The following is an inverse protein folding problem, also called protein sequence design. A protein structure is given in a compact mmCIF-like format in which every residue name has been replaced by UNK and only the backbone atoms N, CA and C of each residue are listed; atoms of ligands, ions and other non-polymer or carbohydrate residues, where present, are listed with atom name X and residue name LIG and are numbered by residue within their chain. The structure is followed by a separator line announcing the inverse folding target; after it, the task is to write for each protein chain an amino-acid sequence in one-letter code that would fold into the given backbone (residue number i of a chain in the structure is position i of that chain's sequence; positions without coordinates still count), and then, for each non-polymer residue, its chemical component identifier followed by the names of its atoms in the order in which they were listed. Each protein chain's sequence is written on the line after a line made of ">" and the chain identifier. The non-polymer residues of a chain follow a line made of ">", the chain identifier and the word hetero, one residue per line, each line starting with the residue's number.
data_IF_070978544035
#
_entry.id   IF_070978544035
#
_cell.length_a   1.000
_cell.length_b   1.000
_cell.length_c   1.000
_cell.angle_alpha   90.00
_cell.angle_beta   90.00
_cell.angle_gamma   90.00
#
_symmetry.space_group_name_H-M   'P 1'
#
loop_
_entity.id
_entity.type
_entity.pdbx_description
1 polymer ?
#
# COMPACT_ATOMS: atom_id res chain seq x y z
N UNK A 1 -10.25 -44.73 -24.90
CA UNK A 1 -9.80 -43.94 -23.53
C UNK A 1 -10.23 -43.04 -23.81
N UNK A 2 -11.08 -42.47 -22.51
CA UNK A 2 -11.35 -40.97 -22.52
C UNK A 2 -10.09 -40.05 -21.94
N UNK A 3 -9.84 -38.97 -22.92
CA UNK A 3 -8.93 -38.06 -22.34
C UNK A 3 -9.68 -36.67 -21.59
N UNK A 4 -9.64 -36.48 -20.53
CA UNK A 4 -10.34 -35.30 -19.81
C UNK A 4 -9.48 -34.01 -20.21
N UNK A 5 -10.45 -33.11 -20.57
CA UNK A 5 -10.28 -31.98 -20.37
C UNK A 5 -10.42 -31.20 -19.42
N UNK A 6 -9.68 -30.34 -18.08
CA UNK A 6 -10.51 -30.21 -17.23
C UNK A 6 -10.11 -28.06 -16.78
N UNK A 7 -11.17 -27.48 -17.15
CA UNK A 7 -10.58 -25.84 -16.61
C UNK A 7 -10.59 -25.74 -15.16
N UNK A 8 -9.77 -24.80 -14.60
CA UNK A 8 -10.15 -24.38 -12.79
C UNK A 8 -9.81 -23.10 -12.96
N UNK A 9 -10.80 -22.44 -12.04
CA UNK A 9 -10.31 -21.04 -11.45
C UNK A 9 -10.64 -20.62 -9.95
N UNK A 10 -9.31 -19.81 -10.17
CA UNK A 10 -9.56 -19.23 -8.64
C UNK A 10 -9.47 -17.93 -9.06
N UNK A 11 -10.04 -17.23 -7.46
CA UNK A 11 -10.58 -15.96 -6.99
C UNK A 11 -9.96 -15.43 -6.29
N UNK A 12 -9.42 -14.64 -5.51
CA UNK A 12 -8.87 -13.96 -4.81
C UNK A 12 -9.85 -12.41 -4.65
N UNK A 13 -10.64 -12.29 -3.37
CA UNK A 13 -10.49 -10.88 -3.28
C UNK A 13 -10.10 -10.20 -1.78
N UNK A 14 -9.65 -9.42 -1.73
CA UNK A 14 -9.32 -9.47 0.06
C UNK A 14 -9.08 -7.79 0.08
N UNK A 15 -9.06 -7.23 1.04
CA UNK A 15 -8.64 -5.75 1.21
C UNK A 15 -7.13 -5.51 1.09
N UNK A 16 -6.36 -4.19 0.50
CA UNK A 16 -5.11 -3.83 0.94
C UNK A 16 -4.46 -4.45 1.98
N UNK A 17 -3.28 -3.87 1.60
CA UNK A 17 -2.12 -4.14 3.08
C UNK A 17 -2.29 -2.87 3.80
N UNK A 18 -2.50 -3.32 5.13
CA UNK A 18 -2.66 -1.97 6.29
C UNK A 18 -0.84 -1.32 6.19
N UNK A 19 -1.88 -0.13 6.73
CA UNK A 19 -0.41 0.97 6.84
C UNK A 19 -0.57 1.90 7.87
N UNK A 20 0.26 2.53 8.21
CA UNK A 20 0.15 3.54 9.30
C UNK A 20 0.19 5.15 8.28
N UNK A 21 -0.40 5.96 8.84
CA UNK A 21 0.00 7.18 9.10
C UNK A 21 1.03 7.85 9.83
N UNK A 22 2.31 8.77 9.52
CA UNK A 22 3.64 9.31 10.83
C UNK A 22 4.17 10.13 10.40
N UNK A 23 4.82 11.61 11.05
CA UNK A 23 5.55 12.14 10.92
C UNK A 23 6.77 11.64 10.13
N UNK A 24 7.46 12.59 9.60
CA UNK A 24 8.61 12.05 8.78
C UNK A 24 10.00 12.30 9.76
N UNK A 25 9.97 12.79 11.00
CA UNK A 25 11.08 13.04 11.33
C UNK A 25 10.80 12.32 13.21
N UNK A 26 11.68 12.18 13.89
CA UNK A 26 11.22 11.27 15.06
C UNK A 26 10.77 13.03 15.83
N UNK A 27 9.43 12.57 16.24
CA UNK A 27 8.58 13.43 16.98
C UNK A 27 8.53 13.31 18.45
N UNK A 28 8.12 12.45 18.77
CA UNK A 28 8.77 12.23 20.04
C UNK A 28 10.30 11.82 21.25
N UNK A 29 11.51 11.95 20.51
CA UNK A 29 12.63 12.05 20.75
C UNK A 29 13.62 10.78 21.62
N UNK A 30 12.50 9.98 20.76
CA UNK A 30 13.16 8.45 21.13
C UNK A 30 14.50 8.33 20.29
N UNK A 31 14.79 8.68 19.40
CA UNK A 31 15.81 8.32 18.37
C UNK A 31 15.26 7.36 17.18
N UNK A 32 14.29 7.33 17.29
CA UNK A 32 13.49 6.29 16.54
C UNK A 32 12.79 7.73 14.99
N UNK A 33 12.65 7.21 13.75
CA UNK A 33 12.41 7.67 12.86
C UNK A 33 11.19 6.77 12.69
N UNK A 34 10.49 7.10 11.53
CA UNK A 34 9.28 5.76 10.84
C UNK A 34 8.19 5.34 11.87
N UNK A 35 8.26 5.32 13.44
CA UNK A 35 7.40 4.82 14.52
C UNK A 35 6.45 5.95 14.88
N UNK A 36 6.37 7.29 15.00
CA UNK A 36 5.66 8.59 15.29
C UNK A 36 4.11 8.74 14.59
N UNK A 37 3.62 7.94 15.00
CA UNK A 37 2.05 7.75 14.60
C UNK A 37 1.71 9.49 14.57
N UNK A 38 1.07 10.19 13.50
CA UNK A 38 0.05 11.22 13.02
C UNK A 38 -0.91 11.84 13.79
N UNK A 39 -0.44 12.86 14.16
CA UNK A 39 -1.91 13.46 15.05
C UNK A 39 -2.29 14.59 14.23
N UNK A 40 -3.80 14.25 13.65
CA UNK A 40 -4.90 14.88 12.64
C UNK A 40 -4.86 16.10 12.92
N UNK A 41 -4.84 17.17 12.92
CA UNK A 41 -4.97 18.81 13.50
C UNK A 41 -6.95 18.47 13.34
N UNK A 42 -7.28 19.18 14.19
CA UNK A 42 -8.39 19.25 14.53
C UNK A 42 -9.63 20.28 13.65
N UNK A 43 -8.80 21.25 12.87
CA UNK A 43 -9.00 22.27 12.48
C UNK A 43 -8.47 23.14 11.70
N UNK A 44 -8.50 24.12 11.03
CA UNK A 44 -7.52 25.47 11.17
C UNK A 44 -7.19 26.10 12.42
N UNK A 45 -6.24 26.07 12.77
CA UNK A 45 -5.48 26.94 13.85
C UNK A 45 -5.31 26.29 14.74
N UNK A 46 -5.64 24.65 14.51
CA UNK A 46 -5.40 23.40 16.00
C UNK A 46 -4.10 23.51 15.82
N UNK A 47 -2.70 23.17 15.18
CA UNK A 47 -1.52 23.42 14.76
C UNK A 47 -1.19 24.59 14.25
N UNK A 48 0.39 24.95 14.39
CA UNK A 48 1.09 26.09 13.80
C UNK A 48 1.60 25.48 12.53
N UNK A 49 1.32 26.05 11.03
CA UNK A 49 2.63 25.70 10.03
C UNK A 49 3.32 26.23 9.83
N UNK A 50 4.31 25.89 9.17
CA UNK A 50 5.70 27.07 9.38
C UNK A 50 5.82 27.44 7.73
N UNK A 51 4.79 27.52 7.35
CA UNK A 51 4.75 28.42 5.64
C UNK A 51 3.62 29.28 6.03
N UNK A 52 2.67 29.13 7.34
CA UNK A 52 1.58 29.85 7.76
C UNK A 52 0.62 29.57 7.04
N UNK A 53 -0.77 30.79 7.03
CA UNK A 53 -1.81 30.16 6.04
C UNK A 53 -2.07 29.05 4.63
N UNK A 54 -0.90 29.70 3.74
CA UNK A 54 -0.88 29.35 2.26
C UNK A 54 -0.65 27.74 2.87
N UNK A 55 0.28 26.90 3.36
CA UNK A 55 0.77 26.01 4.06
C UNK A 55 -0.52 25.05 4.22
N UNK A 56 -0.86 25.55 5.94
CA UNK A 56 -2.46 25.41 6.51
C UNK A 56 -2.98 24.85 5.42
N UNK A 57 -4.05 25.71 4.37
CA UNK A 57 -4.94 25.33 3.58
C UNK A 57 -4.67 24.40 2.42
N UNK A 58 -3.30 24.08 2.00
CA UNK A 58 -2.38 23.35 1.31
C UNK A 58 -2.50 21.96 2.01
N UNK A 59 -2.36 22.00 3.25
CA UNK A 59 -2.66 20.74 4.30
C UNK A 59 -4.12 20.10 4.31
N UNK A 60 -5.18 20.78 4.90
CA UNK A 60 -6.76 20.64 5.05
C UNK A 60 -7.12 20.48 3.01
N UNK A 61 -7.03 21.00 1.99
CA UNK A 61 -7.03 20.54 1.37
C UNK A 61 -6.99 19.09 0.62
N UNK A 62 -5.76 18.79 1.09
CA UNK A 62 -4.88 17.67 0.58
C UNK A 62 -5.85 16.10 1.93
N UNK A 63 -6.40 16.47 3.34
CA UNK A 63 -6.67 16.11 3.75
C UNK A 63 -8.12 15.87 3.62
N UNK A 64 -8.91 16.73 2.81
CA UNK A 64 -10.00 16.61 2.55
C UNK A 64 -11.12 15.58 1.76
N UNK A 65 -8.98 15.08 0.78
CA UNK A 65 -9.47 14.00 -0.29
C UNK A 65 -8.98 12.91 0.58
N UNK A 66 -8.61 12.07 1.87
CA UNK A 66 -8.39 11.38 2.36
C UNK A 66 -9.35 11.42 3.61
N UNK A 67 -10.74 11.27 3.38
CA UNK A 67 -11.90 10.89 4.14
C UNK A 67 -11.62 10.04 5.64
N UNK A 68 -10.87 8.92 5.18
CA UNK A 68 -10.60 8.02 6.10
C UNK A 68 -8.97 8.50 7.62
N UNK A 69 -8.46 9.61 6.71
CA UNK A 69 -7.94 9.92 7.99
C UNK A 69 -8.06 10.94 8.60
N UNK A 70 -8.80 11.45 7.87
CA UNK A 70 -9.58 13.07 8.49
C UNK A 70 -10.84 12.48 9.30
N UNK A 71 -11.33 11.38 9.43
CA UNK A 71 -12.09 10.71 10.41
C UNK A 71 -11.31 10.78 11.80
N UNK A 72 -10.20 11.29 12.04
CA UNK A 72 -9.27 11.33 13.18
C UNK A 72 -8.85 12.13 13.34
N UNK A 73 -9.64 13.66 12.87
CA UNK A 73 -9.30 15.46 13.36
C UNK A 73 -9.38 14.91 14.71
N UNK A 74 -8.44 15.75 15.39
CA UNK A 74 -8.17 16.20 16.69
C UNK A 74 -7.64 14.92 17.66
N UNK A 75 -7.21 13.94 17.10
CA UNK A 75 -6.94 12.64 17.75
C UNK A 75 -5.54 12.11 17.03
N UNK A 76 -4.37 11.74 17.36
CA UNK A 76 -3.59 10.67 16.60
C UNK A 76 -4.36 9.36 15.79
N UNK A 77 -3.86 9.49 14.83
CA UNK A 77 -4.48 7.75 14.11
C UNK A 77 -3.92 6.64 14.33
N UNK A 78 -4.44 5.73 14.59
CA UNK A 78 -3.93 4.40 15.03
C UNK A 78 -2.87 3.96 14.38
N UNK A 79 -2.49 3.20 14.65
CA UNK A 79 -1.13 2.03 13.62
C UNK A 79 -2.03 1.23 13.00
N UNK A 80 -1.60 1.04 11.91
CA UNK A 80 -2.13 -0.64 10.99
C UNK A 80 -3.63 0.31 10.48
N UNK A 81 -3.73 0.95 10.66
CA UNK A 81 -5.84 1.42 10.51
C UNK A 81 -5.98 1.53 9.06
N UNK A 82 -5.27 1.72 8.36
CA UNK A 82 -5.53 2.17 7.24
C UNK A 82 -4.86 1.23 5.86
N UNK A 83 -5.58 1.22 5.16
CA UNK A 83 -5.57 0.02 3.71
C UNK A 83 -5.16 0.42 2.09
N UNK A 84 -3.91 -0.22 1.92
CA UNK A 84 -4.29 -0.01 0.44
C UNK A 84 -5.39 -0.55 -0.57
N UNK A 85 -5.29 -0.38 -1.63
CA UNK A 85 -6.02 -0.43 -2.77
C UNK A 85 -6.73 -2.07 -2.79
N UNK A 86 -8.01 -2.44 -3.14
CA UNK A 86 -8.56 -3.80 -2.70
C UNK A 86 -8.10 -4.77 -3.88
N UNK A 87 -7.86 -5.64 -3.50
CA UNK A 87 -7.32 -6.75 -4.16
C UNK A 87 -7.80 -7.68 -5.24
N UNK A 88 -8.18 -7.66 -6.18
CA UNK A 88 -9.42 -8.82 -6.96
C UNK A 88 -7.65 -8.95 -7.87
N UNK A 89 -7.56 -10.51 -7.55
CA UNK A 89 -6.76 -11.58 -8.66
C UNK A 89 -7.48 -12.80 -8.80
N UNK A 90 -7.43 -13.22 -10.37
CA UNK A 90 -8.03 -14.36 -10.84
C UNK A 90 -6.83 -15.48 -11.76
N UNK A 91 -6.89 -16.53 -10.96
CA UNK A 91 -5.80 -17.44 -11.76
C UNK A 91 -6.92 -18.51 -12.39
N UNK A 92 -5.85 -19.11 -13.60
CA UNK A 92 -6.57 -20.07 -14.28
C UNK A 92 -5.78 -21.01 -14.45
N UNK A 93 -6.21 -22.52 -14.73
CA UNK A 93 -5.54 -23.34 -14.55
C UNK A 93 -6.92 -24.60 -16.64
N UNK A 94 -5.74 -25.01 -17.15
CA UNK A 94 -6.58 -25.87 -17.66
C UNK A 94 -5.46 -27.09 -17.45
N UNK A 95 -6.02 -27.83 -17.79
CA UNK A 95 -5.36 -29.29 -18.44
C UNK A 95 -6.01 -30.13 -19.02
N UNK A 96 -5.32 -31.05 -19.68
CA UNK A 96 -5.43 -31.69 -21.07
C UNK A 96 -4.39 -33.32 -20.92
N UNK A 97 -5.49 -34.68 -20.26
CA UNK A 97 -5.16 -35.39 -21.01
C UNK A 97 -4.50 -35.98 -21.92
N UNK A 98 -3.82 -36.78 -22.30
CA UNK A 98 -3.41 -36.95 -23.67
C UNK A 98 -2.37 -38.52 -23.72
N UNK A 99 -2.72 -39.33 -24.46
CA UNK A 99 -2.01 -40.95 -24.71
C UNK A 99 -0.05 -41.07 -23.95
N UNK A 100 -0.13 -41.71 -23.60
CA UNK A 100 1.19 -42.58 -23.10
C UNK A 100 1.39 -42.38 -24.40
N UNK A 101 2.96 -42.90 -24.42
CA UNK A 101 4.18 -43.10 -25.52
C UNK A 101 3.64 -44.85 -25.54
N UNK A 102 3.53 -45.33 -24.69
CA UNK A 102 3.36 -46.62 -24.40
C UNK A 102 1.65 -47.15 -23.54
N UNK A 103 1.53 -48.13 -24.16
CA UNK A 103 -0.25 -48.98 -23.69
C UNK A 103 0.01 -48.59 -22.19
N UNK A 104 -1.32 -47.97 -21.69
CA UNK A 104 -1.43 -47.83 -20.12
C UNK A 104 -0.33 -46.63 -20.17
N UNK A 105 0.49 -45.81 -20.67
CA UNK A 105 0.82 -44.69 -20.07
C UNK A 105 -0.24 -43.41 -20.61
N UNK A 106 0.03 -42.13 -19.54
CA UNK A 106 -0.39 -41.22 -19.61
C UNK A 106 -0.04 -39.82 -19.51
N UNK A 107 -0.46 -39.24 -20.24
CA UNK A 107 0.36 -37.63 -19.83
C UNK A 107 -0.73 -36.73 -19.79
N UNK A 108 0.12 -35.46 -19.44
CA UNK A 108 -0.78 -34.11 -18.94
C UNK A 108 0.00 -32.96 -19.28
N UNK A 109 -1.11 -32.40 -20.26
CA UNK A 109 -0.79 -31.08 -20.65
C UNK A 109 -1.22 -30.10 -19.67
N UNK A 110 -0.56 -29.19 -18.86
CA UNK A 110 -1.28 -28.27 -17.73
C UNK A 110 -0.65 -26.76 -18.13
N UNK A 111 -1.85 -25.80 -18.08
CA UNK A 111 -1.39 -24.33 -18.33
C UNK A 111 -1.96 -23.75 -17.28
N UNK A 112 -1.18 -22.92 -16.75
CA UNK A 112 -1.45 -22.35 -15.67
C UNK A 112 -1.21 -20.93 -15.88
N UNK A 113 -2.23 -19.85 -15.86
CA UNK A 113 -2.03 -18.18 -16.13
C UNK A 113 -2.83 -17.81 -14.66
N UNK A 114 -2.17 -16.71 -13.93
CA UNK A 114 -2.14 -16.40 -13.06
C UNK A 114 -2.00 -14.72 -12.78
N UNK A 115 -3.22 -14.12 -12.27
CA UNK A 115 -3.37 -13.27 -12.60
C UNK A 115 -3.82 -12.86 -13.82
N UNK A 116 -4.62 -13.28 -14.54
CA UNK A 116 -5.40 -13.60 -15.69
C UNK A 116 -6.14 -12.06 -15.91
N UNK A 117 -6.77 -11.45 -14.70
CA UNK A 117 -7.39 -10.02 -14.77
C UNK A 117 -6.16 -9.07 -15.67
N UNK A 118 -5.10 -9.02 -14.73
CA UNK A 118 -3.53 -8.20 -15.50
C UNK A 118 -3.26 -8.44 -16.57
N UNK A 119 -3.69 -9.61 -17.30
CA UNK A 119 -2.93 -9.91 -18.84
C UNK A 119 -4.18 -9.20 -19.54
N UNK A 120 -5.41 -9.16 -19.38
CA UNK A 120 -5.99 -8.24 -19.64
C UNK A 120 -6.36 -6.85 -19.72
N UNK A 121 -5.93 -6.41 -18.64
CA UNK A 121 -5.55 -4.77 -18.36
C UNK A 121 -4.95 -4.73 -17.31
N UNK A 122 -3.68 -4.18 -17.91
CA UNK A 122 -2.17 -3.66 -16.67
C UNK A 122 -2.90 -3.39 -15.52
N UNK A 123 -3.96 -2.36 -14.88
CA UNK A 123 -4.32 -1.70 -13.91
C UNK A 123 -5.13 -2.87 -12.67
N UNK A 124 -5.25 -4.08 -13.38
CA UNK A 124 -6.35 -5.20 -12.71
C UNK A 124 -5.13 -5.98 -11.88
N UNK A 125 -5.70 -6.57 -10.43
CA UNK A 125 -5.12 -7.36 -10.02
C UNK A 125 -3.66 -7.09 -9.44
N UNK A 126 -3.23 -5.73 -9.39
CA UNK A 126 -2.18 -5.26 -8.48
C UNK A 126 -2.58 -5.39 -7.06
N UNK A 127 -0.80 -5.08 -6.63
CA UNK A 127 -0.86 -4.86 -4.90
C UNK A 127 0.20 -4.16 -4.68
N UNK A 128 -0.57 -3.26 -3.91
CA UNK A 128 0.59 -2.07 -3.63
C UNK A 128 0.35 -1.93 -2.20
N UNK A 129 1.34 -1.65 -1.81
CA UNK A 129 2.43 -1.12 -0.07
C UNK A 129 2.80 -0.06 -0.23
N UNK A 130 3.42 0.37 1.03
CA UNK A 130 4.21 1.07 1.81
C UNK A 130 5.90 0.69 2.25
N UNK A 131 5.98 -0.55 1.54
CA UNK A 131 7.31 -0.81 1.28
C UNK A 131 7.56 -1.75 2.92
N UNK A 132 8.85 -1.61 4.14
CA UNK A 132 8.95 -2.21 4.60
C UNK A 132 8.45 -2.18 6.18
N UNK A 133 8.36 -0.85 6.03
CA UNK A 133 7.51 -0.15 7.48
C UNK A 133 6.28 0.10 7.08
N UNK A 134 5.57 -0.37 6.37
CA UNK A 134 4.08 -0.23 5.96
C UNK A 134 3.57 1.14 6.57
N UNK A 135 4.31 2.46 6.20
CA UNK A 135 4.15 4.16 6.44
C UNK A 135 4.24 4.97 5.59
N UNK A 136 3.19 5.28 5.57
CA UNK A 136 2.98 6.63 4.87
C UNK A 136 3.19 8.08 5.57
N UNK A 137 4.77 8.64 5.59
CA UNK A 137 5.21 9.70 6.40
C UNK A 137 4.16 10.72 5.51
N UNK A 138 4.07 11.87 6.49
CA UNK A 138 3.24 13.21 6.19
C UNK A 138 3.98 14.40 6.14
N UNK A 139 3.88 15.02 7.43
CA UNK A 139 4.57 16.16 7.72
C UNK A 139 5.80 15.81 8.99
N UNK A 140 6.97 16.93 8.60
CA UNK A 140 7.68 16.83 10.05
C UNK A 140 6.85 17.72 10.87
N UNK A 141 7.29 16.90 11.88
CA UNK A 141 7.30 18.02 13.32
C UNK A 141 8.23 18.56 13.53
N UNK A 142 7.94 19.75 14.18
CA UNK A 142 8.89 21.30 14.01
C UNK A 142 9.05 21.58 15.31
N UNK A 143 8.57 20.79 16.50
CA UNK A 143 8.55 21.46 17.64
C UNK A 143 7.22 21.70 18.29
N UNK A 144 6.88 22.63 19.59
CA UNK A 144 5.89 23.13 20.53
C UNK A 144 6.49 24.99 20.17
N UNK A 145 4.90 25.81 20.26
CA UNK A 145 5.45 26.96 19.77
C UNK A 145 5.33 27.81 21.75
N UNK A 146 6.83 28.02 21.76
CA UNK A 146 7.03 28.53 23.20
C UNK A 146 7.53 29.66 23.21
N UNK A 147 7.90 30.21 24.83
CA UNK A 147 8.31 31.53 24.50
C UNK A 147 9.48 31.79 23.95
N UNK A 148 10.51 30.96 23.40
CA UNK A 148 12.04 30.65 23.17
C UNK A 148 11.48 30.77 21.41
N UNK A 149 10.75 30.13 20.94
CA UNK A 149 10.09 29.81 19.38
C UNK A 149 10.43 30.81 18.94
N UNK A 150 10.77 31.30 17.94
CA UNK A 150 11.44 32.84 16.99
C UNK A 150 10.51 32.61 16.05
N UNK A 151 9.71 31.66 15.42
CA UNK A 151 8.76 31.34 14.25
C UNK A 151 7.89 32.28 14.74
N UNK A 152 7.66 33.25 13.54
CA UNK A 152 6.69 34.53 13.27
C UNK A 152 5.09 33.74 13.82
N UNK A 153 4.73 32.81 13.48
CA UNK A 153 3.62 31.98 13.07
C UNK A 153 3.30 31.52 14.80
N UNK A 154 4.08 31.35 15.61
CA UNK A 154 3.95 30.89 16.97
C UNK A 154 3.59 32.33 17.78
N UNK A 155 3.80 33.45 17.23
CA UNK A 155 2.92 34.24 17.82
C UNK A 155 0.99 34.19 18.53
N UNK A 156 1.26 34.34 19.78
CA UNK A 156 -0.03 34.10 20.39
C UNK A 156 -0.69 32.23 20.41
N UNK A 157 0.20 31.32 19.98
CA UNK A 157 -0.11 30.35 19.71
C UNK A 157 0.63 29.41 20.32
N UNK A 158 1.38 29.66 21.47
CA UNK A 158 1.93 29.34 22.67
C UNK A 158 1.15 27.44 22.89
N UNK A 159 1.74 26.49 23.35
CA UNK A 159 1.56 25.31 23.38
C UNK A 159 1.10 24.29 22.06
N UNK A 160 0.80 25.32 20.91
CA UNK A 160 1.12 24.28 19.67
C UNK A 160 1.49 23.63 19.22
N UNK A 161 1.71 22.31 18.16
CA UNK A 161 2.62 21.85 17.49
C UNK A 161 2.71 22.42 16.53
N UNK A 162 3.91 22.27 16.06
CA UNK A 162 4.65 23.23 15.24
C UNK A 162 5.06 22.28 13.46
N UNK A 163 4.42 22.47 12.44
CA UNK A 163 4.16 21.28 11.56
C UNK A 163 4.94 22.26 10.03
N UNK A 164 5.78 21.29 9.52
CA UNK A 164 5.86 21.53 8.13
C UNK A 164 5.68 20.57 7.17
N UNK A 165 4.90 20.74 6.21
CA UNK A 165 4.00 20.34 5.17
C UNK A 165 4.39 20.45 3.92
N UNK A 166 4.89 19.92 3.12
CA UNK A 166 5.34 19.68 1.91
C UNK A 166 4.52 18.85 0.70
N UNK A 167 3.51 18.75 1.11
CA UNK A 167 2.77 17.50 0.41
C UNK A 167 2.80 16.31 1.36
N UNK A 168 1.98 15.04 0.90
CA UNK A 168 2.29 13.90 1.38
C UNK A 168 3.60 13.22 0.65
N UNK A 169 4.24 11.96 1.53
CA UNK A 169 5.10 11.26 1.08
C UNK A 169 4.86 10.90 0.18
N UNK A 170 5.94 9.52 -0.31
CA UNK A 170 5.89 8.69 -1.09
C UNK A 170 4.28 7.89 -0.80
N UNK A 171 3.72 7.68 -1.63
CA UNK A 171 2.33 6.88 -1.87
C UNK A 171 2.42 5.08 -1.71
N UNK A 172 1.43 4.43 -1.68
CA UNK A 172 1.46 3.46 -2.10
C UNK A 172 2.39 3.13 -3.44
N UNK A 173 3.49 1.95 -3.33
CA UNK A 173 4.01 1.31 -4.88
C UNK A 173 3.45 0.54 -5.24
N UNK A 174 2.72 -0.16 -6.14
CA UNK A 174 2.96 -1.00 -6.67
C UNK A 174 3.46 -2.08 -6.72
N UNK A 175 3.16 -3.96 -6.11
CA UNK A 175 4.51 -4.31 -5.85
C UNK A 175 4.84 -4.68 -7.27
N UNK A 176 5.82 -4.57 -7.56
CA UNK A 176 6.30 -5.22 -8.90
C UNK A 176 7.40 -6.10 -8.14
N UNK A 177 7.33 -7.25 -8.45
CA UNK A 177 8.41 -8.38 -8.01
C UNK A 177 9.80 -7.65 -7.53
N UNK A 178 9.99 -7.71 -6.37
CA UNK A 178 11.03 -7.41 -5.71
C UNK A 178 12.29 -8.34 -6.39
N UNK A 179 13.04 -8.07 -7.01
CA UNK A 179 13.59 -8.54 -7.80
C UNK A 179 15.15 -9.43 -6.97
N UNK A 180 14.68 -9.34 -6.13
CA UNK A 180 15.88 -10.32 -5.16
C UNK A 180 15.33 -11.96 -5.21
N UNK A 181 15.47 -12.30 -6.53
CA UNK A 181 16.20 -13.83 -6.41
C UNK A 181 14.77 -14.99 -6.70
N UNK A 182 14.11 -14.57 -7.71
CA UNK A 182 13.37 -15.50 -8.46
C UNK A 182 11.86 -15.56 -7.88
N UNK A 183 11.63 -14.76 -7.10
CA UNK A 183 10.15 -14.45 -7.32
C UNK A 183 9.59 -13.67 -8.31
N UNK A 184 7.94 -14.44 -8.79
CA UNK A 184 7.16 -14.07 -9.44
C UNK A 184 6.29 -12.85 -8.96
N UNK A 185 6.26 -12.01 -10.02
CA UNK A 185 5.89 -10.41 -10.00
C UNK A 185 4.51 -10.85 -9.22
N UNK A 186 4.25 -10.24 -8.03
CA UNK A 186 2.79 -10.71 -7.33
C UNK A 186 1.84 -9.53 -7.88
N UNK A 187 2.39 -8.64 -8.57
CA UNK A 187 1.55 -7.75 -9.41
C UNK A 187 0.77 -8.61 -10.82
N UNK A 188 2.09 -8.85 -11.58
CA UNK A 188 2.02 -9.05 -12.77
C UNK A 188 1.36 -10.44 -13.03
N UNK A 189 0.67 -10.53 -14.49
CA UNK A 189 0.09 -12.03 -14.69
C UNK A 189 1.65 -12.88 -15.30
N UNK A 190 1.29 -14.42 -14.85
CA UNK A 190 2.31 -14.91 -15.57
C UNK A 190 1.71 -16.18 -16.09
N UNK A 191 2.42 -17.03 -16.67
CA UNK A 191 2.05 -18.52 -17.92
C UNK A 191 3.39 -19.51 -17.23
N UNK A 192 2.63 -20.41 -17.28
CA UNK A 192 3.60 -21.70 -16.34
C UNK A 192 3.13 -22.76 -17.51
N UNK A 193 3.77 -23.29 -18.72
CA UNK A 193 3.14 -24.54 -18.93
C UNK A 193 4.39 -25.81 -18.30
N UNK A 194 3.37 -26.73 -18.32
CA UNK A 194 4.00 -28.13 -17.30
C UNK A 194 3.36 -29.10 -17.82
N UNK A 195 4.41 -30.15 -18.57
CA UNK A 195 4.15 -31.58 -18.86
C UNK A 195 4.33 -32.64 -17.94
N UNK A 196 3.79 -33.15 -17.68
CA UNK A 196 3.57 -34.82 -16.88
C UNK A 196 3.43 -36.02 -16.87
N UNK A 197 4.42 -36.79 -17.41
CA UNK A 197 4.26 -38.00 -17.61
C UNK A 197 4.29 -39.24 -16.66
N UNK A 198 3.09 -40.09 -16.64
CA UNK A 198 2.53 -41.38 -16.23
C UNK A 198 2.60 -42.52 -16.57
N UNK A 199 3.46 -43.02 -16.30
CA UNK A 199 4.01 -45.07 -16.68
C UNK A 199 3.63 -46.01 -15.09
#
# INVERSE_FOLDING_TARGET
>A
ENYETRVSMFYEGRSGRPFSYIFRNDANGDSGGFNDLFYVPNGPGDVVFTGGAAMEASFFAWLEQNPELMAYQGQIAPANAFRTEWVNSFDVRITQELPGFAEGHKSVLALDIMNIGNLLNEDWGLIEDYGFNSTQQLANYAGICGPTTTLAACAGNEGRYVYHWTGPGTGAQIQENNNDKGNTAVSRWSVMLSFKYQF
#
